data_IF_031472213509
#
_entry.id   IF_031472213509
#
_cell.length_a   1.000
_cell.length_b   1.000
_cell.length_c   1.000
_cell.angle_alpha   90.00
_cell.angle_beta   90.00
_cell.angle_gamma   90.00
#
_symmetry.space_group_name_H-M   'P 1'
#
loop_
_entity.id
_entity.type
_entity.pdbx_description
1 polymer ?
#
# COMPACT_ATOMS: atom_id res chain seq x y z
N UNK A 1 17.50 -22.27 14.26
CA UNK A 1 17.98 -20.72 15.07
C UNK A 1 16.25 -19.93 15.27
N UNK A 2 16.13 -20.21 16.34
CA UNK A 2 14.91 -19.18 16.92
C UNK A 2 14.65 -17.89 16.48
N UNK A 3 14.03 -17.62 15.38
CA UNK A 3 13.48 -16.23 15.38
C UNK A 3 12.61 -15.45 16.22
N UNK A 4 13.53 -14.67 17.40
CA UNK A 4 13.38 -13.71 18.45
C UNK A 4 12.47 -12.62 18.05
N UNK A 5 11.17 -12.63 17.76
CA UNK A 5 10.43 -11.54 16.72
C UNK A 5 10.01 -10.82 18.18
N UNK A 6 10.77 -9.84 18.45
CA UNK A 6 10.25 -9.00 19.50
C UNK A 6 9.94 -7.52 18.29
N UNK A 7 9.53 -7.51 17.58
CA UNK A 7 8.91 -6.18 16.95
C UNK A 7 7.15 -6.91 16.91
N UNK A 8 6.33 -5.12 17.30
CA UNK A 8 5.27 -5.74 16.98
C UNK A 8 4.75 -5.74 16.01
N UNK A 9 5.24 -5.67 15.01
CA UNK A 9 4.86 -5.48 13.63
C UNK A 9 5.04 -7.04 12.64
N UNK A 10 4.88 -7.62 12.45
CA UNK A 10 4.91 -9.08 12.00
C UNK A 10 5.99 -8.88 10.76
N UNK A 11 5.92 -7.92 9.55
CA UNK A 11 6.09 -7.96 8.26
C UNK A 11 8.01 -7.34 8.49
N UNK A 12 8.38 -6.44 10.20
CA UNK A 12 9.45 -5.95 10.95
C UNK A 12 10.07 -6.65 11.85
N UNK A 13 10.19 -8.21 11.60
CA UNK A 13 10.96 -8.57 12.68
C UNK A 13 12.38 -7.94 13.37
N UNK A 14 12.81 -8.15 14.18
CA UNK A 14 14.13 -8.20 15.04
C UNK A 14 14.68 -9.02 14.66
N UNK A 15 16.23 -9.89 14.09
CA UNK A 15 16.68 -10.93 13.85
C UNK A 15 18.08 -10.41 14.15
N UNK A 16 18.71 -11.50 14.85
CA UNK A 16 20.01 -11.06 15.96
C UNK A 16 20.18 -9.46 16.22
N UNK A 17 19.57 -8.66 16.75
CA UNK A 17 19.52 -7.50 17.37
C UNK A 17 19.83 -6.23 15.58
N UNK A 18 19.45 -6.81 14.57
CA UNK A 18 18.94 -6.31 13.64
C UNK A 18 17.47 -6.18 12.73
N UNK A 19 16.54 -4.82 12.43
CA UNK A 19 15.56 -4.68 12.45
C UNK A 19 15.61 -5.11 10.34
N UNK A 20 14.72 -5.65 10.23
CA UNK A 20 14.59 -6.28 8.81
C UNK A 20 12.79 -5.61 8.07
N UNK A 21 12.87 -5.41 7.19
CA UNK A 21 11.80 -4.91 6.11
C UNK A 21 11.30 -6.52 5.19
N UNK A 22 10.56 -7.57 5.98
CA UNK A 22 10.48 -8.82 5.36
C UNK A 22 11.75 -9.79 5.38
N UNK A 23 12.32 -9.37 4.01
CA UNK A 23 13.75 -10.64 3.90
C UNK A 23 14.90 -9.14 4.43
N UNK A 24 14.51 -8.00 4.46
CA UNK A 24 15.49 -7.11 3.45
C UNK A 24 16.13 -6.60 5.15
N UNK A 25 17.77 -6.21 5.61
CA UNK A 25 18.08 -5.67 6.65
C UNK A 25 17.51 -4.34 6.25
N UNK A 26 16.80 -3.39 7.52
CA UNK A 26 17.18 -1.68 7.22
C UNK A 26 18.05 -1.04 7.03
N UNK A 27 19.28 -1.74 7.82
CA UNK A 27 20.73 -0.51 7.87
C UNK A 27 21.32 -1.03 6.10
N UNK A 28 20.73 -1.89 5.29
CA UNK A 28 21.02 -2.29 3.83
C UNK A 28 20.68 -0.83 3.32
N UNK A 29 19.07 -0.93 3.39
CA UNK A 29 18.33 0.16 2.88
C UNK A 29 18.49 1.55 3.26
N UNK A 30 19.19 1.76 4.74
CA UNK A 30 19.26 3.00 4.80
C UNK A 30 20.85 3.85 4.37
N UNK A 31 21.67 2.77 4.32
CA UNK A 31 23.28 2.57 3.12
C UNK A 31 22.94 3.28 1.63
N UNK A 32 21.58 3.00 0.97
CA UNK A 32 21.45 3.33 0.04
C UNK A 32 20.70 4.78 -0.33
N UNK A 33 19.94 4.59 0.60
CA UNK A 33 18.67 5.80 0.56
C UNK A 33 19.11 6.97 1.29
N UNK A 34 20.03 7.10 2.26
CA UNK A 34 20.12 7.99 3.35
C UNK A 34 19.00 7.98 4.48
N UNK A 35 19.04 8.57 5.60
CA UNK A 35 18.28 8.55 6.38
C UNK A 35 18.29 10.45 6.87
N UNK A 36 16.52 10.39 7.15
CA UNK A 36 15.59 9.48 7.46
C UNK A 36 14.65 9.12 6.04
N UNK A 37 14.14 7.77 5.90
CA UNK A 37 12.96 7.65 5.39
C UNK A 37 11.94 6.49 5.85
N UNK A 38 10.90 6.81 4.97
CA UNK A 38 9.48 5.75 5.18
C UNK A 38 10.24 4.14 4.16
N UNK A 39 9.72 3.11 5.44
CA UNK A 39 10.17 1.93 5.04
C UNK A 39 8.72 1.14 4.97
N UNK A 40 8.07 0.87 3.79
CA UNK A 40 6.78 0.11 3.74
C UNK A 40 7.23 -1.48 3.31
N UNK A 41 6.45 -2.12 4.10
CA UNK A 41 6.38 -3.83 3.68
C UNK A 41 5.10 -4.00 2.10
N UNK A 42 5.88 -4.65 1.14
CA UNK A 42 4.57 -5.00 0.01
C UNK A 42 3.68 -5.42 0.79
N UNK A 43 4.14 -7.23 1.48
CA UNK A 43 3.65 -8.17 2.02
C UNK A 43 2.13 -7.56 2.86
N UNK A 44 2.79 -6.58 3.83
CA UNK A 44 1.86 -6.00 4.74
C UNK A 44 0.89 -5.46 3.96
N UNK A 45 1.03 -4.61 2.87
CA UNK A 45 0.10 -4.15 2.12
C UNK A 45 -0.65 -5.19 1.06
N UNK A 46 -0.34 -6.00 0.67
CA UNK A 46 -0.95 -7.23 -0.42
C UNK A 46 -1.85 -7.92 0.92
N UNK A 47 -1.57 -8.51 2.03
CA UNK A 47 -1.89 -9.26 3.11
C UNK A 47 -2.99 -7.89 3.79
N UNK A 48 -3.05 -6.84 3.98
CA UNK A 48 -4.40 -6.20 4.16
C UNK A 48 -5.44 -6.02 3.36
N UNK A 49 -4.67 -5.86 2.08
CA UNK A 49 -6.02 -5.81 1.01
C UNK A 49 -6.84 -7.07 0.82
N UNK A 50 -6.19 -8.16 0.64
CA UNK A 50 -6.45 -9.76 0.79
C UNK A 50 -7.44 -9.90 1.34
N UNK A 51 -7.39 -9.89 2.89
CA UNK A 51 -7.80 -9.64 3.90
C UNK A 51 -9.21 -9.27 4.12
N UNK A 52 -9.71 -7.94 3.32
CA UNK A 52 -10.83 -7.39 3.02
C UNK A 52 -11.53 -8.02 1.64
N UNK A 53 -10.80 -8.67 0.67
CA UNK A 53 -11.62 -9.17 -0.08
C UNK A 53 -11.89 -10.44 -0.01
N UNK A 54 -11.58 -10.95 1.02
CA UNK A 54 -11.36 -12.64 1.52
C UNK A 54 -12.70 -12.45 2.37
N UNK A 55 -13.18 -11.11 3.05
CA UNK A 55 -14.18 -10.97 4.20
C UNK A 55 -15.27 -10.43 3.35
N UNK A 56 -15.23 -10.06 2.08
CA UNK A 56 -16.02 -9.38 0.96
C UNK A 56 -16.89 -10.47 0.12
N UNK A 57 -16.08 -11.80 -0.26
CA UNK A 57 -16.17 -12.30 -1.52
C UNK A 57 -17.48 -12.66 -1.73
N UNK A 58 -18.01 -13.02 -0.65
CA UNK A 58 -19.46 -13.00 -0.40
C UNK A 58 -20.32 -12.00 -0.90
N UNK A 59 -19.82 -10.84 -1.10
CA UNK A 59 -20.85 -9.54 -1.57
C UNK A 59 -20.43 -9.28 -3.23
N UNK A 60 -20.90 -8.68 -3.83
CA UNK A 60 -20.62 -7.47 -4.60
C UNK A 60 -20.51 -6.27 -4.65
N UNK A 61 -18.94 -6.53 -4.13
CA UNK A 61 -18.09 -5.34 -3.71
C UNK A 61 -16.99 -5.21 -4.22
N UNK A 62 -16.79 -3.41 -4.25
CA UNK A 62 -15.13 -3.09 -4.63
C UNK A 62 -14.71 -2.21 -3.61
N UNK A 63 -12.93 -3.00 -3.49
CA UNK A 63 -12.81 -2.25 -2.37
C UNK A 63 -11.92 -1.03 -3.17
N UNK A 64 -12.00 0.35 -2.36
CA UNK A 64 -11.19 1.08 -2.98
C UNK A 64 -10.23 1.77 -1.81
N UNK A 65 -9.03 1.84 -2.64
CA UNK A 65 -8.03 2.06 -1.65
C UNK A 65 -7.81 3.59 -1.38
N UNK A 66 -7.79 4.23 -0.18
CA UNK A 66 -8.32 5.90 -0.14
C UNK A 66 -6.67 6.41 -0.90
N UNK A 67 -6.63 6.93 -2.05
CA UNK A 67 -5.34 7.49 -2.10
C UNK A 67 -4.27 8.55 -1.36
N UNK A 68 -5.62 9.36 -1.01
CA UNK A 68 -4.77 10.61 0.48
C UNK A 68 -4.19 10.14 1.43
N UNK A 69 -3.82 8.52 2.03
CA UNK A 69 -3.10 7.70 2.68
C UNK A 69 -1.78 7.62 2.66
N UNK A 70 -1.58 7.29 0.92
CA UNK A 70 -0.26 7.38 0.63
C UNK A 70 -0.13 6.96 -0.85
N UNK A 71 -0.03 8.32 -1.49
CA UNK A 71 -0.22 8.42 -2.82
C UNK A 71 0.62 7.88 -3.75
N UNK A 72 1.96 7.09 -3.22
CA UNK A 72 3.40 6.70 -3.73
C UNK A 72 2.82 5.78 -4.69
N UNK A 73 3.61 5.96 -5.92
CA UNK A 73 2.99 5.06 -7.34
C UNK A 73 3.30 3.25 -6.96
N UNK A 74 4.63 3.02 -6.28
CA UNK A 74 4.59 1.61 -6.13
C UNK A 74 3.32 0.95 -5.33
N UNK A 75 3.39 2.02 -4.45
CA UNK A 75 2.02 1.47 -3.26
C UNK A 75 0.42 1.32 -3.90
N UNK A 76 0.43 2.23 -5.03
CA UNK A 76 -0.99 2.06 -5.81
C UNK A 76 -0.96 0.88 -6.62
N UNK A 77 0.26 0.82 -7.85
CA UNK A 77 0.97 -0.77 -8.34
C UNK A 77 0.47 -1.66 -7.97
N UNK A 78 1.13 -1.68 -6.45
CA UNK A 78 1.08 -3.02 -6.03
C UNK A 78 -0.52 -3.04 -5.83
N UNK A 79 -1.26 -2.22 -5.18
CA UNK A 79 -2.67 -2.83 -4.72
C UNK A 79 -3.67 -2.97 -6.46
N UNK A 80 -3.37 -2.11 -7.50
CA UNK A 80 -3.73 -2.16 -9.05
C UNK A 80 -3.58 -3.81 -8.89
N UNK A 81 -2.76 -4.44 -8.76
CA UNK A 81 -2.37 -5.61 -9.41
C UNK A 81 -2.74 -6.83 -8.91
N UNK A 82 -3.67 -6.52 -7.37
CA UNK A 82 -4.58 -7.12 -6.50
C UNK A 82 -5.98 -7.09 -6.81
N UNK A 83 -6.36 -6.05 -8.12
CA UNK A 83 -7.79 -5.55 -8.72
C UNK A 83 -7.80 -4.24 -7.47
N UNK A 84 -7.41 -3.49 -6.74
CA UNK A 84 -8.36 -2.71 -6.10
C UNK A 84 -8.58 -1.58 -6.85
N UNK A 85 -9.80 -0.84 -6.36
CA UNK A 85 -10.42 0.75 -7.08
C UNK A 85 -9.30 1.51 -5.98
N UNK A 86 -9.52 2.69 -6.70
CA UNK A 86 -8.75 4.00 -5.64
C UNK A 86 -10.12 5.02 -5.62
N UNK A 87 -10.30 5.36 -3.94
CA UNK A 87 -10.58 6.73 -3.68
C UNK A 87 -10.20 7.66 -3.57
N UNK A 88 -10.38 8.67 -4.18
CA UNK A 88 -9.49 10.04 -4.97
C UNK A 88 -10.53 11.35 -4.58
N UNK A 89 -9.48 12.40 -4.00
CA UNK A 89 -10.34 13.50 -3.54
C UNK A 89 -9.66 14.90 -4.42
N UNK A 90 -8.50 14.48 -5.14
CA UNK A 90 -7.85 15.74 -6.63
C UNK A 90 -8.38 14.81 -7.81
N UNK A 91 -7.76 15.29 -8.69
CA UNK A 91 -6.80 15.38 -10.06
C UNK A 91 -5.61 14.72 -10.03
N UNK A 92 -5.17 15.27 -9.48
CA UNK A 92 -3.80 14.38 -9.53
C UNK A 92 -4.04 13.33 -9.07
N UNK A 93 -4.47 12.80 -7.67
CA UNK A 93 -5.01 11.43 -6.95
C UNK A 93 -5.46 10.57 -8.51
N UNK A 94 -6.57 11.06 -8.94
CA UNK A 94 -7.15 10.46 -10.56
C UNK A 94 -5.93 10.04 -11.40
N UNK A 95 -5.12 10.86 -11.80
CA UNK A 95 -3.94 10.96 -12.80
C UNK A 95 -2.88 9.62 -11.77
N UNK A 96 -2.44 9.67 -10.82
CA UNK A 96 -1.87 8.46 -10.25
C UNK A 96 -2.38 7.30 -10.42
N UNK A 97 -3.64 7.07 -10.13
CA UNK A 97 -4.33 5.99 -9.69
C UNK A 97 -4.36 5.36 -11.23
N UNK A 98 -4.81 6.03 -12.27
CA UNK A 98 -4.75 5.42 -13.58
C UNK A 98 -3.34 4.91 -13.90
N UNK A 99 -2.42 6.07 -14.01
CA UNK A 99 -0.83 5.45 -14.29
C UNK A 99 -0.73 4.11 -13.26
N UNK A 100 -1.22 4.01 -12.21
CA UNK A 100 -0.60 2.66 -11.56
C UNK A 100 -1.64 1.43 -12.20
N UNK A 101 -1.94 1.95 -12.95
CA UNK A 101 -3.04 0.46 -13.85
C UNK A 101 -4.73 0.37 -13.69
N UNK A 102 -5.11 1.21 -12.28
CA UNK A 102 -6.48 1.03 -11.89
C UNK A 102 -7.26 1.64 -12.99
N UNK A 103 -8.43 0.85 -13.26
CA UNK A 103 -9.11 1.29 -14.56
C UNK A 103 -10.10 2.23 -13.63
N UNK A 104 -10.78 3.07 -14.74
CA UNK A 104 -11.42 4.36 -14.77
C UNK A 104 -12.83 4.07 -14.04
N UNK A 105 -13.47 3.35 -14.43
CA UNK A 105 -14.52 2.59 -13.68
C UNK A 105 -14.34 1.73 -12.60
N UNK A 106 -13.66 1.86 -12.02
CA UNK A 106 -12.96 1.41 -10.58
C UNK A 106 -12.57 2.41 -9.51
N UNK A 107 -12.69 3.76 -10.33
CA UNK A 107 -12.30 5.24 -9.40
C UNK A 107 -13.74 5.48 -8.72
N UNK A 108 -13.91 5.95 -7.40
CA UNK A 108 -14.50 6.88 -6.39
C UNK A 108 -14.25 7.44 -6.28
N UNK A 109 -14.99 9.26 -6.72
CA UNK A 109 -14.52 10.55 -6.37
C UNK A 109 -14.92 10.72 -4.61
N UNK A 110 -14.37 11.18 -4.04
CA UNK A 110 -15.37 11.37 -2.55
C UNK A 110 -14.90 13.04 -2.31
N UNK A 111 -13.95 13.65 -3.01
CA UNK A 111 -13.65 15.13 -2.81
C UNK A 111 -14.99 16.20 -2.94
N UNK A 112 -14.76 17.30 -1.99
CA UNK A 112 -16.15 18.26 -1.76
C UNK A 112 -15.86 19.10 -3.33
N UNK A 113 -14.66 19.26 -4.01
CA UNK A 113 -14.75 20.25 -5.10
C UNK A 113 -14.56 19.36 -6.23
N UNK A 114 -15.59 19.28 -7.07
CA UNK A 114 -15.47 18.80 -8.73
C UNK A 114 -16.01 20.37 -9.74
N UNK A 115 -15.08 20.13 -10.65
CA UNK A 115 -15.07 20.83 -12.01
C UNK A 115 -15.67 19.89 -12.81
N UNK A 116 -16.27 20.79 -13.94
CA UNK A 116 -16.85 19.79 -15.15
C UNK A 116 -16.02 20.01 -15.99
N UNK A 117 -14.28 20.24 -16.17
CA UNK A 117 -13.63 20.09 -16.97
C UNK A 117 -12.30 19.17 -16.54
#
# INVERSE_FOLDING_TARGET
MAIQNNSPFINFPYINNAMFAEQVDIAEIASQVKTPFYCYSNEAIETSYLSYESAFKTQDALICYAVKANANQAVLTTLAKLGSGADVVSEGEIRRAIAAGIPSHKIVYSGVAKSRD
#
